data_IF_850937823802
#
_entry.id   IF_850937823802
#
_cell.length_a   1.000
_cell.length_b   1.000
_cell.length_c   1.000
_cell.angle_alpha   90.00
_cell.angle_beta   90.00
_cell.angle_gamma   90.00
#
_symmetry.space_group_name_H-M   'P 1'
#
loop_
_entity.id
_entity.type
_entity.pdbx_description
1 polymer ?
#
# COMPACT_ATOMS: atom_id res chain seq x y z
N UNK A 1 -32.06 -20.72 -16.26
CA UNK A 1 -30.97 -21.15 -15.34
C UNK A 1 -31.69 -20.19 -13.96
N UNK A 2 -31.73 -21.49 -12.97
CA UNK A 2 -31.88 -20.79 -11.71
C UNK A 2 -30.81 -20.48 -11.16
N UNK A 3 -30.65 -19.56 -10.84
CA UNK A 3 -29.29 -18.75 -9.80
C UNK A 3 -28.86 -19.85 -9.01
N UNK A 4 -27.91 -20.35 -8.67
CA UNK A 4 -27.73 -20.82 -7.74
C UNK A 4 -27.98 -20.52 -5.89
N UNK A 5 -28.52 -21.26 -5.08
CA UNK A 5 -28.59 -20.43 -4.16
C UNK A 5 -27.32 -20.43 -3.23
N UNK A 6 -27.22 -18.99 -2.43
CA UNK A 6 -25.97 -17.76 -1.97
C UNK A 6 -25.18 -19.12 -1.15
N UNK A 7 -25.73 -19.70 -0.55
CA UNK A 7 -25.29 -20.92 0.40
C UNK A 7 -24.67 -22.17 -0.21
N UNK A 8 -24.66 -22.31 -1.97
CA UNK A 8 -24.57 -23.53 -2.66
C UNK A 8 -22.93 -23.67 -2.69
N UNK A 9 -22.11 -22.58 -2.58
CA UNK A 9 -20.24 -22.57 -2.72
C UNK A 9 -20.11 -22.91 -0.88
N UNK A 10 -20.58 -22.55 -0.23
CA UNK A 10 -20.14 -22.40 1.40
C UNK A 10 -20.41 -24.32 1.63
N UNK A 11 -21.45 -24.81 1.14
CA UNK A 11 -21.96 -26.02 0.49
C UNK A 11 -21.07 -27.39 0.22
N UNK A 12 -21.03 -27.13 -0.93
CA UNK A 12 -19.35 -27.70 -2.01
C UNK A 12 -18.02 -27.34 -0.98
N UNK A 13 -17.99 -25.98 -0.18
CA UNK A 13 -16.59 -26.19 -0.03
C UNK A 13 -16.91 -26.96 1.90
N UNK A 14 -17.66 -27.14 2.57
CA UNK A 14 -17.80 -27.99 3.52
C UNK A 14 -17.70 -29.67 2.95
N UNK A 15 -18.21 -29.79 1.73
CA UNK A 15 -18.28 -31.59 1.21
C UNK A 15 -16.81 -31.43 1.08
N UNK A 16 -15.90 -30.71 0.01
CA UNK A 16 -14.32 -30.82 -0.67
C UNK A 16 -13.73 -31.12 0.39
N UNK A 17 -13.98 -30.38 1.70
CA UNK A 17 -13.04 -30.62 2.48
C UNK A 17 -13.11 -32.02 3.51
N UNK A 18 -14.24 -32.48 3.62
CA UNK A 18 -14.66 -33.82 4.07
C UNK A 18 -13.93 -34.98 3.35
N UNK A 19 -14.16 -35.08 1.90
CA UNK A 19 -13.46 -35.66 0.99
C UNK A 19 -12.19 -36.00 0.93
N UNK A 20 -11.20 -34.88 0.91
CA UNK A 20 -9.99 -34.24 1.64
C UNK A 20 -9.45 -35.03 2.59
N UNK A 21 -10.10 -34.62 3.59
CA UNK A 21 -9.90 -35.50 4.78
C UNK A 21 -9.87 -36.99 4.92
N UNK A 22 -10.85 -37.37 3.96
CA UNK A 22 -11.32 -38.98 3.92
C UNK A 22 -10.57 -39.37 3.09
N UNK A 23 -9.42 -38.59 1.86
CA UNK A 23 -8.80 -39.14 1.12
C UNK A 23 -9.52 -39.99 -0.23
N UNK A 24 -10.77 -39.44 -0.30
CA UNK A 24 -11.60 -39.49 -1.43
C UNK A 24 -11.21 -38.58 -2.48
N UNK A 25 -9.87 -38.27 -3.30
CA UNK A 25 -9.94 -37.70 -4.08
C UNK A 25 -10.40 -37.56 -5.15
N UNK A 26 -11.10 -38.67 -6.02
CA UNK A 26 -11.09 -38.63 -6.91
C UNK A 26 -12.64 -37.95 -7.27
N UNK A 27 -13.67 -38.52 -5.84
CA UNK A 27 -14.83 -37.77 -6.15
C UNK A 27 -14.51 -36.39 -5.35
N UNK A 28 -13.47 -36.04 -4.77
CA UNK A 28 -12.88 -34.27 -4.32
C UNK A 28 -13.26 -33.80 -6.09
N UNK A 29 -12.31 -34.43 -7.23
CA UNK A 29 -11.96 -33.59 -8.20
C UNK A 29 -13.23 -33.34 -8.75
N UNK A 30 -14.15 -34.49 -9.00
CA UNK A 30 -15.77 -34.92 -9.79
C UNK A 30 -16.35 -33.60 -9.52
N UNK A 31 -16.32 -33.58 -7.90
CA UNK A 31 -17.27 -32.51 -7.27
C UNK A 31 -16.74 -31.14 -7.55
N UNK A 32 -15.38 -30.75 -7.54
CA UNK A 32 -14.70 -29.65 -7.50
C UNK A 32 -14.92 -28.87 -8.92
N UNK A 33 -15.35 -29.85 -9.75
CA UNK A 33 -15.24 -29.78 -11.60
C UNK A 33 -16.95 -29.56 -11.68
N UNK A 34 -17.57 -30.41 -11.04
CA UNK A 34 -19.04 -30.36 -11.08
C UNK A 34 -19.37 -29.12 -10.78
N UNK A 35 -18.66 -28.29 -9.05
CA UNK A 35 -19.13 -27.44 -8.33
C UNK A 35 -18.44 -25.87 -9.28
N UNK A 36 -17.71 -25.74 -10.31
CA UNK A 36 -17.17 -24.77 -11.02
C UNK A 36 -15.66 -24.53 -9.73
N UNK A 37 -15.50 -25.46 -8.62
CA UNK A 37 -14.74 -24.70 -8.21
C UNK A 37 -12.98 -25.18 -8.50
N UNK A 38 -12.81 -24.32 -9.35
CA UNK A 38 -11.31 -24.39 -10.37
C UNK A 38 -10.39 -23.93 -9.71
N UNK A 39 -10.12 -23.41 -8.80
CA UNK A 39 -8.80 -23.08 -7.98
C UNK A 39 -8.49 -24.84 -7.08
N UNK A 40 -10.05 -25.28 -6.71
CA UNK A 40 -9.32 -26.40 -5.64
C UNK A 40 -9.48 -27.51 -6.44
N UNK A 41 -10.40 -27.60 -8.04
CA UNK A 41 -9.80 -28.50 -8.55
C UNK A 41 -7.83 -28.81 -8.90
N UNK A 42 -7.80 -27.48 -9.57
CA UNK A 42 -6.13 -27.34 -9.99
C UNK A 42 -5.55 -27.67 -8.96
N UNK A 43 -5.57 -26.91 -7.70
CA UNK A 43 -4.92 -27.79 -6.24
C UNK A 43 -4.54 -28.68 -6.28
N UNK A 44 -5.87 -29.94 -6.21
CA UNK A 44 -6.13 -31.36 -5.95
C UNK A 44 -5.12 -31.50 -6.67
N UNK A 45 -5.29 -31.71 -7.81
CA UNK A 45 -4.63 -32.38 -9.45
C UNK A 45 -3.28 -31.90 -9.24
N UNK A 46 -2.60 -31.31 -8.90
CA UNK A 46 -1.22 -30.57 -8.50
C UNK A 46 -0.89 -31.58 -7.16
N UNK A 47 -1.28 -31.17 -5.78
CA UNK A 47 -1.89 -32.05 -4.61
C UNK A 47 -1.08 -33.60 -4.85
N UNK A 48 -1.99 -34.48 -5.76
CA UNK A 48 -1.69 -35.41 -6.00
C UNK A 48 -0.85 -36.16 -7.07
N UNK A 49 0.30 -35.26 -7.42
CA UNK A 49 1.30 -35.15 -8.14
C UNK A 49 0.85 -35.29 -9.75
N UNK A 50 -0.36 -35.02 -10.13
CA UNK A 50 -0.62 -35.18 -11.36
C UNK A 50 -0.22 -33.47 -11.88
N UNK A 51 0.64 -33.19 -11.88
CA UNK A 51 1.37 -32.36 -12.20
C UNK A 51 0.72 -31.49 -14.13
N UNK A 52 1.24 -32.59 -15.09
CA UNK A 52 1.27 -32.39 -15.91
C UNK A 52 -0.58 -32.04 -16.42
N UNK A 53 -1.33 -32.49 -15.86
CA UNK A 53 -2.60 -32.66 -16.30
C UNK A 53 -3.42 -31.21 -15.63
N UNK A 54 -2.91 -31.36 -14.07
CA UNK A 54 -3.26 -29.95 -13.56
C UNK A 54 -3.01 -28.69 -14.50
N UNK A 55 -1.33 -28.68 -15.59
CA UNK A 55 -1.16 -27.69 -16.48
C UNK A 55 -2.04 -27.59 -17.15
N UNK A 56 -2.36 -28.78 -17.75
CA UNK A 56 -3.12 -28.74 -19.29
C UNK A 56 -4.55 -28.26 -18.73
N UNK A 57 -5.00 -28.79 -17.67
CA UNK A 57 -6.81 -28.03 -17.41
C UNK A 57 -6.53 -26.35 -17.03
N UNK A 58 -5.05 -26.01 -16.20
CA UNK A 58 -5.54 -24.70 -15.64
C UNK A 58 -5.13 -24.01 -17.06
N UNK A 59 -4.77 -24.93 -18.23
CA UNK A 59 -4.66 -23.92 -19.89
C UNK A 59 -6.12 -23.80 -20.44
N UNK A 60 -6.44 -24.29 -19.83
CA UNK A 60 -8.33 -24.25 -20.48
C UNK A 60 -9.25 -23.59 -19.84
N UNK A 61 -9.43 -24.02 -18.23
CA UNK A 61 -10.56 -23.15 -17.51
C UNK A 61 -9.81 -22.53 -16.47
N UNK A 62 -8.48 -22.06 -16.20
CA UNK A 62 -8.29 -20.82 -15.65
C UNK A 62 -8.41 -19.52 -16.20
N UNK A 63 -9.22 -19.02 -15.17
CA UNK A 63 -10.03 -17.31 -15.47
C UNK A 63 -9.64 -16.54 -14.97
N UNK A 64 -9.36 -16.67 -13.67
CA UNK A 64 -8.58 -15.67 -12.73
C UNK A 64 -7.45 -15.60 -12.08
N UNK A 65 -7.07 -14.15 -11.58
CA UNK A 65 -5.76 -14.45 -11.06
C UNK A 65 -5.49 -15.24 -10.28
N UNK A 66 -6.54 -15.43 -9.13
CA UNK A 66 -6.87 -15.77 -7.87
C UNK A 66 -6.20 -17.51 -8.31
N UNK A 67 -7.11 -18.08 -9.17
CA UNK A 67 -7.25 -19.31 -9.39
C UNK A 67 -5.23 -19.99 -9.88
N UNK A 68 -4.61 -19.06 -10.36
CA UNK A 68 -3.45 -18.65 -10.99
C UNK A 68 -2.71 -18.72 -9.96
N UNK A 69 -2.65 -17.97 -8.96
CA UNK A 69 -1.94 -17.85 -7.71
C UNK A 69 -2.12 -19.12 -6.94
N UNK A 70 -3.16 -19.57 -6.54
CA UNK A 70 -3.20 -20.71 -6.03
C UNK A 70 -2.44 -22.02 -6.62
N UNK A 71 -2.88 -22.18 -8.05
CA UNK A 71 -2.15 -23.46 -8.78
C UNK A 71 -0.82 -22.97 -8.33
N UNK A 72 0.04 -22.00 -8.59
CA UNK A 72 0.90 -21.62 -8.96
C UNK A 72 2.23 -21.56 -7.67
N UNK A 73 1.25 -21.48 -6.38
CA UNK A 73 1.55 -21.36 -4.84
C UNK A 73 1.87 -23.63 -4.43
N UNK A 74 0.80 -24.31 -4.87
CA UNK A 74 0.64 -25.55 -4.79
C UNK A 74 2.00 -26.08 -5.74
N UNK A 75 2.05 -25.66 -6.60
CA UNK A 75 3.48 -25.93 -7.66
C UNK A 75 4.78 -25.82 -6.70
N UNK A 76 4.95 -24.50 -6.89
CA UNK A 76 5.82 -24.23 -5.36
C UNK A 76 6.13 -25.07 -4.40
N UNK A 77 5.21 -25.18 -3.63
CA UNK A 77 5.22 -26.44 -2.52
C UNK A 77 5.89 -27.52 -3.19
N UNK A 78 5.26 -28.05 -4.03
CA UNK A 78 6.16 -29.52 -4.11
C UNK A 78 7.46 -29.45 -5.02
N UNK A 79 8.01 -28.34 -5.05
CA UNK A 79 9.22 -28.08 -6.07
C UNK A 79 9.46 -27.75 -7.42
N UNK A 80 8.26 -27.12 -7.98
CA UNK A 80 7.84 -27.29 -9.45
C UNK A 80 7.78 -26.25 -9.92
N UNK A 81 8.95 -25.46 -9.38
CA UNK A 81 9.40 -24.06 -9.60
C UNK A 81 8.95 -23.22 -11.27
N UNK A 82 9.21 -24.35 -11.98
CA UNK A 82 9.70 -23.15 -13.44
C UNK A 82 8.08 -23.20 -13.58
N UNK A 83 7.08 -24.81 -13.43
CA UNK A 83 6.01 -24.43 -13.52
C UNK A 83 4.90 -23.40 -12.61
N UNK A 84 5.07 -23.32 -11.71
CA UNK A 84 5.13 -22.55 -10.90
C UNK A 84 5.19 -20.95 -11.60
N UNK A 85 5.80 -20.79 -11.53
CA UNK A 85 6.54 -19.56 -12.67
C UNK A 85 5.79 -19.16 -13.98
N UNK A 86 5.63 -19.93 -14.78
CA UNK A 86 4.35 -20.39 -16.17
C UNK A 86 3.15 -20.14 -15.75
N UNK A 87 2.44 -20.45 -14.99
CA UNK A 87 1.44 -20.55 -14.12
C UNK A 87 0.79 -19.21 -14.05
N UNK A 88 1.55 -18.90 -13.20
CA UNK A 88 1.95 -17.08 -12.47
C UNK A 88 1.79 -16.33 -13.52
N UNK A 89 2.61 -16.07 -14.34
CA UNK A 89 3.41 -15.07 -15.11
C UNK A 89 1.74 -15.77 -16.37
N UNK A 90 1.07 -16.77 -16.47
CA UNK A 90 0.28 -16.35 -17.20
C UNK A 90 -1.21 -15.97 -16.76
N UNK A 91 -1.14 -16.32 -15.80
CA UNK A 91 -2.46 -16.14 -14.21
C UNK A 91 -2.32 -13.77 -14.55
N UNK A 92 -1.27 -13.41 -14.58
CA UNK A 92 -0.89 -12.10 -14.80
C UNK A 92 -1.83 -11.21 -15.96
N UNK A 93 -2.23 -12.15 -16.98
CA UNK A 93 -2.42 -11.75 -18.29
C UNK A 93 -4.45 -11.37 -17.84
N UNK A 94 -4.82 -12.39 -16.74
CA UNK A 94 -6.01 -12.42 -16.42
C UNK A 94 -6.22 -10.95 -15.77
N UNK A 95 -7.74 -10.70 -15.70
CA UNK A 95 -8.14 -9.55 -15.57
C UNK A 95 -9.33 -10.01 -13.69
N UNK A 96 -8.88 -9.63 -12.62
CA UNK A 96 -9.30 -10.07 -11.28
C UNK A 96 -9.08 -9.30 -10.31
N UNK A 97 -9.73 -9.39 -8.93
CA UNK A 97 -9.54 -8.75 -7.46
C UNK A 97 -7.71 -9.00 -7.52
N UNK A 98 -7.29 -10.37 -7.30
CA UNK A 98 -6.02 -10.58 -7.17
C UNK A 98 -4.62 -10.53 -7.93
N UNK A 99 -5.05 -9.52 -8.97
CA UNK A 99 -4.17 -9.12 -9.86
C UNK A 99 -2.76 -8.87 -8.78
N UNK A 100 -2.78 -7.90 -7.98
CA UNK A 100 -1.94 -7.35 -7.34
C UNK A 100 -1.29 -8.61 -6.48
N UNK A 101 -1.57 -9.04 -5.63
CA UNK A 101 -1.56 -10.19 -4.87
C UNK A 101 -0.87 -11.16 -5.84
N UNK A 102 -1.37 -11.39 -6.92
CA UNK A 102 -0.07 -12.66 -7.73
C UNK A 102 0.85 -11.55 -8.41
N UNK A 103 0.99 -10.30 -8.79
CA UNK A 103 2.23 -9.63 -9.40
C UNK A 103 3.05 -9.87 -8.18
N UNK A 104 2.71 -9.63 -7.56
CA UNK A 104 3.90 -9.39 -5.89
C UNK A 104 4.58 -11.00 -5.77
N UNK A 105 3.62 -11.89 -6.10
CA UNK A 105 3.85 -13.35 -5.37
C UNK A 105 4.75 -13.81 -6.75
N UNK A 106 4.56 -12.81 -7.68
CA UNK A 106 5.11 -13.80 -8.86
C UNK A 106 6.46 -13.15 -9.23
N UNK A 107 6.65 -12.20 -8.96
CA UNK A 107 7.89 -11.05 -8.84
C UNK A 107 8.83 -12.26 -8.10
N UNK A 108 8.59 -12.10 -6.70
CA UNK A 108 8.94 -12.94 -5.49
C UNK A 108 9.45 -14.22 -6.07
N UNK A 109 8.88 -15.11 -6.84
CA UNK A 109 9.52 -16.18 -6.93
C UNK A 109 10.41 -16.22 -8.15
N UNK A 110 9.93 -15.19 -9.25
CA UNK A 110 10.91 -15.34 -10.46
C UNK A 110 12.63 -14.78 -9.61
N UNK A 111 12.72 -14.27 -8.27
CA UNK A 111 13.76 -14.10 -8.18
C UNK A 111 14.64 -14.73 -8.09
N UNK A 112 16.21 -14.55 -8.86
CA UNK A 112 17.06 -15.64 -9.18
C UNK A 112 16.78 -16.54 -9.87
N UNK A 113 15.66 -16.74 -10.36
CA UNK A 113 15.19 -17.43 -11.87
C UNK A 113 14.95 -16.72 -12.72
N UNK A 114 14.29 -15.51 -13.20
CA UNK A 114 14.39 -14.99 -14.33
C UNK A 114 13.70 -13.33 -13.68
N UNK A 115 15.45 -12.87 -13.85
CA UNK A 115 14.84 -10.70 -13.69
C UNK A 115 14.16 -10.14 -14.42
N UNK A 116 13.73 -10.45 -15.25
CA UNK A 116 12.99 -9.81 -16.49
C UNK A 116 11.36 -10.01 -15.56
N UNK A 117 10.89 -11.36 -16.01
CA UNK A 117 9.68 -11.60 -15.01
C UNK A 117 9.67 -10.87 -13.59
N UNK A 118 10.51 -10.99 -12.94
CA UNK A 118 10.78 -10.40 -11.59
C UNK A 118 10.53 -8.84 -11.53
N UNK A 119 11.41 -8.48 -12.35
CA UNK A 119 10.98 -6.91 -12.84
C UNK A 119 9.64 -7.03 -13.04
N UNK A 120 9.05 -7.21 -14.54
CA UNK A 120 8.20 -6.93 -14.82
C UNK A 120 6.61 -6.58 -13.85
N UNK A 121 6.56 -8.43 -13.38
CA UNK A 121 5.66 -8.33 -12.44
C UNK A 121 5.91 -7.54 -11.44
N UNK A 122 6.87 -7.20 -10.75
CA UNK A 122 6.68 -5.61 -9.50
C UNK A 122 6.13 -4.49 -10.08
N UNK A 123 6.61 -4.39 -11.19
CA UNK A 123 6.40 -2.75 -11.73
C UNK A 123 4.58 -3.23 -12.12
N UNK A 124 3.87 -4.21 -12.12
CA UNK A 124 2.55 -4.69 -12.62
C UNK A 124 1.72 -4.24 -11.42
N UNK A 125 2.32 -4.59 -10.28
CA UNK A 125 2.09 -5.01 -8.91
C UNK A 125 2.09 -3.08 -8.58
N UNK A 126 2.78 -2.56 -9.13
CA UNK A 126 2.89 -0.85 -8.44
C UNK A 126 1.90 -0.16 -9.43
N UNK A 127 1.78 -0.90 -10.85
CA UNK A 127 0.78 0.30 -11.62
C UNK A 127 -0.44 -0.17 -10.78
N UNK A 128 -1.01 -1.09 -10.62
CA UNK A 128 -2.24 -1.64 -10.29
C UNK A 128 -2.51 -1.07 -8.47
N UNK A 129 -1.67 -0.98 -7.43
CA UNK A 129 -1.42 -0.37 -6.34
C UNK A 129 -0.21 0.26 -5.85
N UNK A 130 0.22 1.59 -6.37
CA UNK A 130 1.47 2.24 -6.10
C UNK A 130 1.92 1.79 -4.22
N UNK A 131 3.08 1.65 -3.79
CA UNK A 131 3.14 1.70 -2.61
C UNK A 131 5.01 1.71 -2.90
N UNK A 132 5.24 2.48 -1.72
CA UNK A 132 6.57 2.59 -1.52
C UNK A 132 7.69 1.31 -1.14
N UNK A 133 6.68 0.09 -0.84
CA UNK A 133 7.65 -1.49 -0.56
C UNK A 133 7.71 -1.62 -2.30
N UNK A 134 6.80 -1.57 -2.64
CA UNK A 134 7.07 -1.82 -4.41
C UNK A 134 8.43 -1.01 -5.04
N UNK A 135 8.34 0.22 -4.94
CA UNK A 135 8.91 0.86 -5.83
C UNK A 135 10.40 0.56 -5.04
N UNK A 136 10.90 0.38 -3.64
CA UNK A 136 11.64 0.13 -3.24
C UNK A 136 12.56 -0.99 -4.02
N UNK A 137 11.42 -2.56 -4.34
CA UNK A 137 11.75 -3.59 -4.67
C UNK A 137 12.33 -3.34 -6.38
N UNK A 138 11.27 -2.66 -6.81
CA UNK A 138 12.05 -2.13 -8.18
C UNK A 138 12.93 -1.19 -8.47
N UNK A 139 14.02 -0.85 -7.42
CA UNK A 139 14.71 -0.29 -7.07
C UNK A 139 16.06 -1.17 -7.41
N UNK A 140 15.76 -2.24 -6.67
CA UNK A 140 16.77 -3.34 -6.62
C UNK A 140 16.35 -4.17 -7.72
N UNK A 141 15.59 -4.36 -8.15
CA UNK A 141 15.30 -5.51 -9.70
C UNK A 141 15.47 -5.00 -10.53
N UNK A 142 15.54 -3.25 -10.53
CA UNK A 142 16.28 -2.52 -12.32
C UNK A 142 17.30 -2.74 -12.46
N UNK A 143 18.07 -2.69 -11.73
CA UNK A 143 19.75 -2.57 -11.58
C UNK A 143 19.99 -1.69 -12.23
N UNK A 144 21.22 -1.59 -13.48
CA UNK A 144 21.56 -0.78 -14.06
C UNK A 144 20.16 0.38 -14.82
N UNK A 145 19.17 -0.77 -15.46
CA UNK A 145 17.73 0.04 -15.82
C UNK A 145 17.09 1.10 -14.98
N UNK A 146 17.67 1.35 -13.53
CA UNK A 146 17.02 2.32 -12.39
C UNK A 146 16.77 3.17 -12.91
N UNK A 147 17.87 4.08 -13.34
CA UNK A 147 17.83 5.64 -13.68
C UNK A 147 16.49 5.88 -14.52
N UNK A 148 16.20 5.05 -15.43
CA UNK A 148 15.20 5.32 -16.74
C UNK A 148 14.11 4.71 -16.08
N UNK A 149 14.03 3.90 -15.33
CA UNK A 149 13.06 3.22 -14.41
C UNK A 149 12.31 4.44 -13.75
N UNK A 150 13.19 5.05 -12.84
CA UNK A 150 12.82 5.62 -11.66
C UNK A 150 11.91 7.28 -12.29
N UNK A 151 12.70 7.75 -13.74
CA UNK A 151 12.05 8.47 -13.93
C UNK A 151 10.66 8.71 -14.45
N UNK A 152 10.70 7.39 -15.75
CA UNK A 152 8.86 7.02 -15.92
C UNK A 152 8.16 6.84 -14.76
N UNK A 153 8.74 6.24 -13.17
CA UNK A 153 8.02 5.62 -12.57
C UNK A 153 7.32 7.47 -11.56
N UNK A 154 8.17 7.80 -11.23
CA UNK A 154 8.18 9.37 -11.21
C UNK A 154 7.13 10.35 -11.61
N UNK A 155 7.36 10.43 -12.97
CA UNK A 155 6.57 11.00 -14.19
C UNK A 155 4.87 10.67 -13.87
N UNK A 156 4.50 9.56 -13.93
CA UNK A 156 3.26 8.56 -13.68
C UNK A 156 2.93 9.24 -12.19
N UNK A 157 3.55 8.85 -11.24
CA UNK A 157 3.05 8.97 -10.17
C UNK A 157 2.87 10.79 -10.10
N UNK A 158 3.55 11.63 -10.37
CA UNK A 158 2.90 12.99 -11.15
C UNK A 158 1.66 13.44 -11.23
N UNK A 159 1.16 12.27 -12.75
CA UNK A 159 0.68 12.63 -13.16
C UNK A 159 -1.09 12.15 -12.84
N UNK A 160 -0.98 10.81 -11.65
CA UNK A 160 -1.42 9.96 -11.49
C UNK A 160 -2.33 11.00 -10.22
N UNK A 161 -3.96 11.01 -10.50
CA UNK A 161 -5.07 12.19 -9.79
C UNK A 161 -5.72 11.30 -8.87
N UNK A 162 -5.47 10.11 -8.51
CA UNK A 162 -5.72 8.72 -7.91
C UNK A 162 -6.01 9.33 -6.34
N UNK A 163 -6.95 9.51 -5.55
CA UNK A 163 -6.66 9.70 -4.38
C UNK A 163 -5.85 8.50 -3.44
N UNK A 164 -6.32 7.00 -4.27
CA UNK A 164 -5.63 5.61 -3.36
C UNK A 164 -4.39 5.96 -3.57
N UNK A 165 -3.59 6.53 -4.56
CA UNK A 165 -2.03 6.58 -4.25
C UNK A 165 -1.56 7.72 -3.73
N UNK A 166 -2.49 8.42 -2.77
CA UNK A 166 -2.17 9.77 -2.17
C UNK A 166 -0.62 9.41 -1.28
N UNK A 167 -1.05 8.55 -0.47
CA UNK A 167 0.25 7.88 0.59
C UNK A 167 1.58 7.63 -0.08
N UNK A 168 1.30 6.37 -1.29
CA UNK A 168 2.45 6.09 -2.34
C UNK A 168 3.32 7.06 -2.91
N UNK A 169 2.60 8.11 -3.30
CA UNK A 169 2.98 9.62 -4.16
C UNK A 169 4.01 10.14 -2.86
N UNK A 170 3.49 10.59 -1.81
CA UNK A 170 4.03 11.18 -0.30
C UNK A 170 5.06 10.86 -0.49
N UNK A 171 5.02 9.50 0.17
CA UNK A 171 6.33 8.63 0.90
C UNK A 171 7.53 8.54 -0.17
N UNK A 172 7.12 7.80 -1.33
CA UNK A 172 7.92 7.87 -2.70
C UNK A 172 8.76 9.27 -3.08
N UNK A 173 7.87 10.43 -3.16
CA UNK A 173 8.67 11.75 -2.99
C UNK A 173 9.66 12.07 -2.00
N UNK A 174 9.54 11.60 -1.10
CA UNK A 174 10.06 12.05 0.69
C UNK A 174 11.23 11.29 0.35
N UNK A 175 11.10 9.98 0.09
CA UNK A 175 12.18 8.71 -0.09
C UNK A 175 12.97 9.40 -1.30
N UNK A 176 12.37 9.90 -2.40
CA UNK A 176 13.58 10.69 -3.33
C UNK A 176 13.56 11.87 -3.03
N UNK A 177 13.88 12.72 -1.90
CA UNK A 177 14.17 14.07 -2.00
C UNK A 177 13.71 14.87 -2.53
N UNK A 178 12.04 14.67 -2.99
CA UNK A 178 11.60 15.73 -3.80
C UNK A 178 10.31 16.18 -3.11
N UNK A 179 11.08 17.39 -2.05
CA UNK A 179 10.45 18.10 -1.22
C UNK A 179 9.19 19.02 -1.37
N UNK A 180 9.32 19.37 -2.57
CA UNK A 180 8.15 20.23 -3.40
C UNK A 180 6.92 19.08 -3.91
N UNK A 181 7.26 18.26 -4.53
CA UNK A 181 6.37 17.22 -5.30
C UNK A 181 5.44 16.62 -3.97
N UNK A 182 6.42 16.17 -2.62
CA UNK A 182 5.76 15.61 -1.81
C UNK A 182 4.78 17.10 -0.63
N UNK A 183 5.12 17.91 -0.93
CA UNK A 183 4.38 19.00 0.06
C UNK A 183 2.95 19.35 -1.13
N UNK A 184 3.43 19.39 -2.59
CA UNK A 184 1.95 19.51 -3.26
C UNK A 184 1.42 18.21 -3.36
N UNK A 185 1.34 17.02 -2.87
CA UNK A 185 0.66 15.97 -2.53
C UNK A 185 0.08 16.19 -1.44
N UNK A 186 0.57 16.58 -0.41
CA UNK A 186 -0.55 17.00 1.00
C UNK A 186 -0.61 18.16 1.46
N UNK A 187 -0.67 19.60 0.38
CA UNK A 187 -1.15 20.94 1.18
C UNK A 187 -2.29 20.93 1.32
N UNK A 188 -3.07 19.63 0.46
CA UNK A 188 -4.66 20.05 0.16
C UNK A 188 -5.46 19.27 1.15
N UNK A 189 -4.89 18.41 1.54
CA UNK A 189 -5.11 17.58 2.94
C UNK A 189 -5.68 17.84 3.87
N UNK A 190 -6.87 17.60 4.49
CA UNK A 190 -7.34 17.21 5.95
C UNK A 190 -6.45 16.97 6.92
N UNK A 191 -6.30 17.60 7.82
CA UNK A 191 -5.75 17.66 8.97
C UNK A 191 -5.98 16.36 10.16
N UNK A 192 -7.09 15.74 9.02
CA UNK A 192 -6.96 13.80 9.87
C UNK A 192 -6.29 13.45 9.07
N UNK A 193 -5.69 13.54 8.20
CA UNK A 193 -4.30 12.82 7.28
C UNK A 193 -3.15 13.05 7.94
N UNK A 194 -2.85 13.68 9.04
CA UNK A 194 -1.78 14.28 9.93
C UNK A 194 -0.65 13.49 9.58
N UNK A 195 -1.28 11.82 9.89
CA UNK A 195 -0.45 11.40 9.77
C UNK A 195 0.97 11.15 8.83
N UNK A 196 0.33 11.57 7.54
CA UNK A 196 0.97 11.79 5.82
C UNK A 196 1.69 12.93 5.63
N UNK A 197 0.91 14.22 6.35
CA UNK A 197 1.34 15.49 6.12
C UNK A 197 2.44 16.33 7.03
N UNK A 198 2.46 15.40 8.30
CA UNK A 198 3.61 15.57 9.53
C UNK A 198 5.42 15.23 8.89
N UNK A 199 5.10 14.13 8.54
CA UNK A 199 6.70 13.63 7.82
C UNK A 199 6.79 14.11 6.84
N UNK A 200 6.10 14.92 5.60
CA UNK A 200 6.49 15.88 4.47
C UNK A 200 7.10 17.63 5.43
N UNK A 201 6.63 17.63 6.44
CA UNK A 201 6.73 19.00 7.00
C UNK A 201 7.74 19.01 7.86
N UNK A 202 7.95 17.30 8.21
CA UNK A 202 9.79 17.87 9.07
C UNK A 202 10.46 17.71 7.83
N UNK A 203 10.46 16.89 6.86
CA UNK A 203 11.51 16.99 5.48
C UNK A 203 11.38 18.78 5.18
N UNK A 204 10.42 18.97 4.96
CA UNK A 204 10.43 20.51 4.64
C UNK A 204 10.61 21.85 5.39
N UNK A 205 10.94 21.63 6.72
CA UNK A 205 11.56 22.41 7.94
C UNK A 205 13.01 23.11 7.24
N UNK A 206 13.80 22.28 6.46
CA UNK A 206 14.78 22.70 6.17
C UNK A 206 14.98 23.57 4.59
N UNK A 207 13.78 23.18 4.27
CA UNK A 207 13.88 23.29 2.08
C UNK A 207 12.78 24.47 1.89
N UNK A 208 11.75 24.38 2.98
CA UNK A 208 10.60 24.96 2.69
C UNK A 208 9.85 25.47 4.39
N UNK A 209 10.14 26.02 5.18
CA UNK A 209 9.96 26.52 6.48
C UNK A 209 8.72 27.54 6.11
N UNK A 210 8.75 28.38 5.78
CA UNK A 210 7.10 29.36 5.09
C UNK A 210 6.02 28.51 4.95
N UNK A 211 6.20 27.18 4.22
CA UNK A 211 5.11 26.57 3.90
C UNK A 211 4.45 25.64 5.08
N UNK A 212 5.82 25.58 5.72
CA UNK A 212 5.16 24.47 7.40
C UNK A 212 4.51 25.69 8.19
N UNK A 213 5.23 26.45 8.34
CA UNK A 213 4.64 27.72 9.46
C UNK A 213 3.45 27.79 9.43
N UNK A 214 2.72 28.57 7.99
CA UNK A 214 1.57 28.90 7.35
C UNK A 214 0.33 27.40 7.38
N UNK A 215 0.99 26.75 6.77
CA UNK A 215 0.13 25.25 6.68
C UNK A 215 0.00 24.64 8.20
N UNK A 216 0.89 24.79 8.93
CA UNK A 216 0.78 24.09 10.42
C UNK A 216 -0.03 24.46 11.56
N UNK A 217 -0.08 26.22 11.51
CA UNK A 217 -0.39 27.24 12.22
C UNK A 217 -2.03 27.29 11.87
N UNK A 218 -2.43 27.16 10.41
CA UNK A 218 -4.02 26.90 10.30
C UNK A 218 -4.34 25.90 10.74
N UNK A 219 -3.91 24.71 10.51
CA UNK A 219 -4.59 23.36 11.29
C UNK A 219 -4.53 23.42 12.74
N UNK A 220 -3.40 24.02 13.02
CA UNK A 220 -3.21 24.52 15.09
C UNK A 220 -4.42 24.90 15.57
N UNK A 221 -4.60 26.21 14.88
CA UNK A 221 -5.87 27.20 15.32
C UNK A 221 -6.88 26.75 14.87
N UNK A 222 -7.17 26.11 13.52
CA UNK A 222 -8.59 25.32 13.69
C UNK A 222 -8.88 24.46 14.78
N UNK A 223 -8.37 23.61 15.19
CA UNK A 223 -8.33 22.29 16.32
C UNK A 223 -7.82 23.52 17.50
N UNK A 224 -7.30 24.16 18.45
CA UNK A 224 -7.56 25.32 19.15
C UNK A 224 -9.09 25.76 19.31
N UNK A 225 -9.20 26.65 18.19
CA UNK A 225 -10.59 27.02 18.15
C UNK A 225 -11.66 26.32 18.31
N UNK A 226 -12.24 24.92 17.95
CA UNK A 226 -13.29 24.65 18.34
C UNK A 226 -13.68 24.28 19.69
N UNK A 227 -12.43 24.52 20.63
CA UNK A 227 -12.57 24.31 21.94
C UNK A 227 -12.99 23.05 22.54
N UNK A 228 -12.12 21.82 21.79
CA UNK A 228 -12.76 20.35 22.51
C UNK A 228 -10.92 19.95 23.05
N UNK A 229 -11.01 20.02 24.35
CA UNK A 229 -10.04 20.26 25.33
C UNK A 229 -9.12 18.44 24.82
N UNK A 230 -10.15 17.41 24.25
CA UNK A 230 -9.62 15.76 23.97
C UNK A 230 -8.46 16.17 22.57
N UNK A 231 -8.59 17.37 21.50
CA UNK A 231 -7.88 17.79 20.65
C UNK A 231 -6.81 18.23 20.33
N UNK A 232 -6.60 19.10 21.81
CA UNK A 232 -5.38 19.76 21.38
C UNK A 232 -4.15 19.52 21.79
N UNK A 233 -3.87 18.06 21.89
CA UNK A 233 -2.13 17.13 21.95
C UNK A 233 -2.29 17.33 20.34
N UNK A 234 -3.45 17.32 19.39
CA UNK A 234 -2.97 17.27 18.02
C UNK A 234 -2.56 18.77 17.50
N UNK A 235 -3.21 19.85 17.86
CA UNK A 235 -2.68 21.38 18.13
C UNK A 235 -1.38 21.49 18.23
N UNK A 236 -0.73 20.91 19.81
CA UNK A 236 0.47 21.01 19.86
C UNK A 236 1.83 20.21 19.00
N UNK A 237 0.86 19.43 17.99
CA UNK A 237 1.99 18.62 16.97
C UNK A 237 2.11 19.23 15.91
N UNK A 238 1.18 20.15 15.93
CA UNK A 238 1.40 21.23 15.00
C UNK A 238 2.15 22.17 14.72
N UNK A 239 1.94 23.32 16.36
CA UNK A 239 2.97 24.04 16.83
C UNK A 239 4.39 23.45 17.00
N UNK A 240 4.96 22.43 17.29
CA UNK A 240 6.34 21.81 17.34
C UNK A 240 6.77 21.94 16.03
N UNK A 241 6.61 21.87 14.81
CA UNK A 241 6.53 22.18 13.35
C UNK A 241 7.34 23.50 12.86
N UNK A 242 5.81 24.28 13.20
CA UNK A 242 5.70 25.82 12.81
C UNK A 242 6.77 26.57 14.12
N UNK A 243 7.25 25.92 15.28
CA UNK A 243 8.46 26.40 15.92
C UNK A 243 9.54 26.00 15.28
N UNK A 244 9.61 24.77 15.13
CA UNK A 244 11.32 24.07 13.89
C UNK A 244 11.33 25.26 13.39
N UNK A 245 10.50 25.56 12.59
CA UNK A 245 10.48 26.28 10.81
C UNK A 245 10.64 27.66 11.24
N UNK A 246 10.41 28.16 12.46
CA UNK A 246 11.17 29.21 13.12
C UNK A 246 12.29 29.38 13.42
N UNK A 247 12.82 28.67 14.28
CA UNK A 247 13.89 28.72 14.33
C UNK A 247 14.87 28.33 13.68
N UNK A 248 14.68 27.24 12.32
CA UNK A 248 15.08 27.31 11.10
C UNK A 248 15.65 28.51 10.44
N UNK A 249 14.13 29.37 10.55
CA UNK A 249 14.50 30.47 9.92
C UNK A 249 15.49 31.70 10.59
N UNK A 250 16.10 31.44 11.93
CA UNK A 250 17.00 32.26 12.97
C UNK A 250 15.74 33.11 13.50
N UNK A 251 14.51 33.03 13.41
CA UNK A 251 13.27 33.85 14.08
C UNK A 251 12.61 33.32 15.34
N UNK A 252 13.42 33.30 16.03
CA UNK A 252 13.08 33.16 17.73
C UNK A 252 11.74 34.18 18.11
N UNK A 253 12.50 35.27 17.80
CA UNK A 253 11.39 36.19 18.42
C UNK A 253 9.84 36.44 17.74
N UNK A 254 10.19 35.78 16.76
CA UNK A 254 8.47 35.59 16.09
C UNK A 254 7.92 34.71 16.52
N UNK A 255 8.29 33.21 17.00
CA UNK A 255 8.07 32.57 17.45
C UNK A 255 7.42 32.55 19.35
N UNK A 256 8.38 33.73 19.51
CA UNK A 256 8.00 33.76 20.52
C UNK A 256 6.90 34.69 21.28
N UNK A 257 6.87 35.76 20.00
CA UNK A 257 5.49 36.92 19.84
C UNK A 257 4.16 35.86 19.70
N UNK A 258 4.03 35.09 18.58
CA UNK A 258 2.73 34.74 17.96
C UNK A 258 2.67 33.31 18.93
N UNK A 259 4.05 32.50 19.93
CA UNK A 259 3.65 31.45 20.57
C UNK A 259 2.50 32.84 22.15
N UNK A 260 3.55 33.83 22.45
CA UNK A 260 2.64 34.48 23.32
C UNK A 260 0.74 35.15 22.97
N UNK A 261 0.79 35.23 22.36
CA UNK A 261 -0.42 35.68 21.31
C UNK A 261 -1.42 34.58 21.55
N UNK A 262 -0.95 33.04 21.31
CA UNK A 262 -1.71 31.88 21.40
C UNK A 262 -1.99 31.77 22.80
N UNK A 263 -1.49 32.26 23.64
CA UNK A 263 -1.64 32.09 25.11
C UNK A 263 -2.85 33.40 25.93
N UNK A 264 -2.60 34.16 25.08
CA UNK A 264 -3.47 35.78 25.25
C UNK A 264 -5.02 35.03 24.74
N UNK A 265 -4.87 34.55 23.64
CA UNK A 265 -6.24 34.30 23.10
C UNK A 265 -6.92 32.94 23.43
N UNK A 266 -6.13 32.30 24.08
CA UNK A 266 -6.63 31.19 24.71
C UNK A 266 -6.64 31.10 26.38
N UNK A 267 -6.35 32.05 27.36
CA UNK A 267 -6.32 32.29 28.65
C UNK A 267 -7.03 31.37 29.21
N UNK A 268 -8.48 31.12 28.61
CA UNK A 268 -9.53 30.49 29.81
C UNK A 268 -9.31 29.11 29.26
N UNK A 269 -8.58 28.85 28.30
CA UNK A 269 -8.59 27.16 27.64
C UNK A 269 -6.98 26.49 28.72
N UNK A 270 -7.86 26.30 30.39
CA UNK A 270 -6.33 26.22 31.29
C UNK A 270 -5.78 24.51 30.23
N UNK A 271 -6.15 23.88 29.94
CA UNK A 271 -5.27 22.45 29.68
C UNK A 271 -4.62 22.85 28.28
N UNK A 272 -4.97 23.60 27.53
CA UNK A 272 -4.47 23.93 26.27
C UNK A 272 -3.38 25.18 26.58
N UNK A 273 -2.98 25.82 27.72
CA UNK A 273 -2.06 26.86 28.17
C UNK A 273 -1.39 26.04 28.85
N UNK A 274 -1.77 25.26 29.44
CA UNK A 274 -0.55 24.20 30.31
C UNK A 274 0.60 23.44 29.63
N UNK A 275 -0.20 23.42 27.99
CA UNK A 275 0.83 22.19 26.97
C UNK A 275 1.02 23.67 26.23
N UNK A 276 0.97 24.65 25.96
CA UNK A 276 1.90 25.54 25.31
C UNK A 276 2.86 25.92 26.12
N UNK A 277 2.82 25.71 27.54
CA UNK A 277 3.57 26.36 28.11
C UNK A 277 4.82 25.62 28.51
N UNK A 278 4.43 24.03 28.01
CA UNK A 278 5.59 23.20 27.82
C UNK A 278 7.16 23.45 27.05
N UNK A 279 8.00 23.04 27.65
CA UNK A 279 9.38 23.34 27.36
C UNK A 279 9.97 22.96 25.78
N UNK A 280 9.45 22.11 25.23
CA UNK A 280 9.49 21.70 23.70
C UNK A 280 8.84 22.92 23.15
N UNK A 281 7.95 23.82 23.74
CA UNK A 281 7.51 25.14 23.20
C UNK A 281 8.10 26.40 23.66
N UNK A 282 8.90 26.21 24.45
CA UNK A 282 9.47 27.81 25.06
C UNK A 282 11.08 27.46 24.03
#
# INVERSE_FOLDING_TARGET
>A
MLEAPDFADDLAWIRLNILERQGRHQEYLYLAEAEGQTDRYLQMLAKLGRTEEAIAQAHQQMSTPGEALALAQTLREQGELEQALKIATKGLALDGHDQYQLAVWTSELAEGMDQEIALQSRLKAFQLQPSLPDYLKLKELAGQRWASLQQDLLTQLRQDSSYLGTEAKATIFLEEGLIDDAIATVTQLSSYQSDLIHPVMDAAVTHRPDWVIENARRRAESIMNEGKAQYYYYAINWLRRVRAAYLQLGQQEEWKRYRTALLQAHARKRKLVSMLQQRDLT
#
